data_IF_691374523152
#
_entry.id   IF_691374523152
#
_cell.length_a   1.000
_cell.length_b   1.000
_cell.length_c   1.000
_cell.angle_alpha   90.00
_cell.angle_beta   90.00
_cell.angle_gamma   90.00
#
_symmetry.space_group_name_H-M   'P 1'
#
loop_
_entity.id
_entity.type
_entity.pdbx_description
1 polymer ?
#
# COMPACT_ATOMS: atom_id res chain seq x y z
N UNK A 1 39.26 -18.25 18.08
CA UNK A 1 39.13 -18.30 17.29
C UNK A 1 37.70 -19.24 15.80
N UNK A 2 37.53 -20.57 16.47
CA UNK A 2 36.83 -21.94 15.99
C UNK A 2 35.36 -21.05 16.10
N UNK A 3 34.86 -20.67 17.38
CA UNK A 3 33.49 -20.32 17.50
C UNK A 3 32.95 -19.03 16.85
N UNK A 4 33.45 -18.47 16.34
CA UNK A 4 33.32 -17.16 15.73
C UNK A 4 33.20 -17.39 14.67
N UNK A 5 33.99 -18.28 14.11
CA UNK A 5 33.63 -18.30 12.43
C UNK A 5 32.40 -19.31 12.48
N UNK A 6 32.04 -20.49 13.44
CA UNK A 6 30.79 -20.92 13.69
C UNK A 6 29.70 -20.36 13.81
N UNK A 7 29.77 -19.24 14.07
CA UNK A 7 28.28 -18.30 14.67
C UNK A 7 28.01 -17.60 13.73
N UNK A 8 29.44 -17.07 12.70
CA UNK A 8 29.28 -16.28 11.26
C UNK A 8 28.68 -17.07 10.16
N UNK A 9 28.80 -18.43 9.76
CA UNK A 9 28.26 -19.47 9.33
C UNK A 9 26.78 -20.05 9.61
N UNK A 10 26.37 -20.31 10.65
CA UNK A 10 25.24 -20.33 11.23
C UNK A 10 24.06 -18.96 11.04
N UNK A 11 24.66 -17.86 11.27
CA UNK A 11 23.83 -16.62 11.04
C UNK A 11 23.75 -16.58 9.58
N UNK A 12 25.11 -16.69 8.79
CA UNK A 12 24.95 -16.62 7.07
C UNK A 12 23.65 -17.69 6.78
N UNK A 13 24.00 -19.49 7.18
CA UNK A 13 22.75 -20.07 6.93
C UNK A 13 21.41 -19.89 7.17
N UNK A 14 20.83 -19.05 8.50
CA UNK A 14 20.05 -18.92 8.97
C UNK A 14 19.40 -17.72 8.38
N UNK A 15 20.47 -16.77 7.58
CA UNK A 15 19.92 -15.28 6.55
C UNK A 15 19.62 -15.97 5.16
N UNK A 16 20.42 -17.46 4.80
CA UNK A 16 19.86 -17.70 3.74
C UNK A 16 18.88 -18.86 4.13
N UNK A 17 18.18 -19.23 5.01
CA UNK A 17 16.26 -19.95 5.24
C UNK A 17 15.74 -18.87 5.40
N UNK A 18 15.81 -17.50 5.68
CA UNK A 18 14.93 -16.40 6.21
C UNK A 18 14.36 -15.94 4.95
N UNK A 19 15.09 -16.70 3.84
CA UNK A 19 13.62 -16.03 2.75
C UNK A 19 12.96 -17.35 3.06
N UNK A 20 11.94 -16.60 3.67
CA UNK A 20 11.04 -17.34 4.06
C UNK A 20 9.50 -17.29 3.26
N UNK A 21 9.35 -17.66 2.23
CA UNK A 21 8.79 -18.32 1.64
C UNK A 21 7.96 -17.18 0.35
N UNK A 22 7.84 -16.92 -1.07
CA UNK A 22 7.07 -16.33 -1.80
C UNK A 22 5.90 -16.70 -2.03
N UNK A 23 5.64 -18.13 -1.03
CA UNK A 23 4.33 -18.47 -1.35
C UNK A 23 3.22 -18.12 -0.34
N UNK A 24 3.65 -16.54 0.51
CA UNK A 24 2.98 -15.91 1.08
C UNK A 24 2.36 -14.72 0.41
N UNK A 25 2.89 -14.32 -0.66
CA UNK A 25 3.19 -13.32 -0.94
C UNK A 25 2.43 -12.99 -2.00
N UNK A 26 2.16 -14.41 -2.51
CA UNK A 26 1.53 -15.28 -3.85
C UNK A 26 0.22 -15.57 -3.27
N UNK A 27 -0.75 -15.33 -2.89
CA UNK A 27 -2.39 -15.59 -2.46
C UNK A 27 -2.81 -14.21 -2.39
N UNK A 28 -3.87 -13.52 -3.45
CA UNK A 28 -4.60 -12.52 -2.77
C UNK A 28 -5.63 -13.33 -1.59
N UNK A 29 -5.60 -12.62 -0.19
CA UNK A 29 -6.20 -12.90 1.13
C UNK A 29 -7.72 -12.67 1.08
N UNK A 30 -7.99 -13.90 1.07
CA UNK A 30 -9.77 -13.51 1.30
C UNK A 30 -9.61 -14.10 3.43
N UNK A 31 -10.90 -13.28 3.99
CA UNK A 31 -11.36 -13.61 5.10
C UNK A 31 -12.34 -14.26 5.26
N UNK A 32 -12.43 -15.45 5.96
CA UNK A 32 -13.36 -16.70 6.33
C UNK A 32 -14.17 -15.58 7.22
N UNK A 33 -15.54 -15.77 6.57
CA UNK A 33 -17.10 -14.84 6.74
C UNK A 33 -17.32 -15.44 8.34
N UNK A 34 -16.73 -16.86 8.73
CA UNK A 34 -17.14 -17.47 10.01
C UNK A 34 -16.04 -16.98 11.31
N UNK A 35 -15.14 -16.95 10.72
CA UNK A 35 -13.20 -16.79 11.56
C UNK A 35 -13.01 -15.74 11.96
N UNK A 36 -13.36 -14.76 10.44
CA UNK A 36 -12.72 -13.72 10.50
C UNK A 36 -11.31 -13.77 9.62
N UNK A 37 -10.39 -14.66 9.92
CA UNK A 37 -9.18 -15.08 9.57
C UNK A 37 -8.84 -15.28 8.40
N UNK A 38 -7.80 -14.51 7.86
CA UNK A 38 -7.22 -14.36 6.51
C UNK A 38 -6.87 -15.64 6.07
N UNK A 39 -7.45 -16.10 5.02
CA UNK A 39 -7.34 -17.28 4.20
C UNK A 39 -7.00 -16.71 2.73
N UNK A 40 -5.96 -17.85 2.27
CA UNK A 40 -5.49 -18.32 0.92
C UNK A 40 -7.35 -17.98 0.00
N UNK A 41 -7.34 -17.09 -0.82
CA UNK A 41 -8.43 -17.36 -1.55
C UNK A 41 -7.97 -18.17 -2.65
N UNK A 42 -9.38 -19.37 -2.76
CA UNK A 42 -9.59 -20.40 -3.32
C UNK A 42 -9.50 -20.77 -4.84
N UNK A 43 -9.14 -19.71 -5.35
CA UNK A 43 -9.52 -19.63 -6.59
C UNK A 43 -8.36 -19.47 -7.79
N UNK A 44 -7.92 -20.51 -8.42
CA UNK A 44 -6.57 -20.64 -9.10
C UNK A 44 -6.59 -20.13 -10.62
N UNK A 45 -7.98 -19.63 -10.77
CA UNK A 45 -8.56 -19.18 -11.82
C UNK A 45 -7.99 -17.71 -12.55
N UNK A 46 -7.51 -17.01 -11.58
CA UNK A 46 -6.92 -15.45 -11.99
C UNK A 46 -5.40 -15.38 -12.35
N UNK A 47 -5.64 -14.56 -13.54
CA UNK A 47 -4.49 -14.46 -14.18
C UNK A 47 -3.00 -13.78 -12.76
N UNK A 48 -2.06 -13.89 -13.15
CA UNK A 48 -1.20 -12.67 -11.74
C UNK A 48 -0.13 -12.40 -13.12
N UNK A 49 0.74 -11.61 -11.79
CA UNK A 49 1.81 -11.02 -12.37
C UNK A 49 2.95 -11.73 -13.33
N UNK A 50 3.05 -12.71 -12.45
CA UNK A 50 3.94 -13.66 -12.54
C UNK A 50 3.29 -14.04 -14.26
N UNK A 51 2.54 -14.32 -14.79
CA UNK A 51 2.31 -14.12 -16.28
C UNK A 51 2.51 -13.27 -17.25
N UNK A 52 2.77 -12.60 -16.99
CA UNK A 52 3.30 -11.30 -17.97
C UNK A 52 2.32 -11.01 -18.49
N UNK A 53 0.79 -11.11 -18.39
CA UNK A 53 -0.49 -11.07 -19.58
C UNK A 53 -0.75 -9.39 -18.48
N UNK A 54 -0.74 -9.27 -17.04
CA UNK A 54 -0.50 -7.94 -16.50
C UNK A 54 -0.23 -6.57 -16.98
N UNK A 55 -0.93 -5.49 -17.50
CA UNK A 55 -0.07 -4.28 -17.79
C UNK A 55 -0.63 -3.42 -16.51
N UNK A 56 0.40 -1.97 -16.61
CA UNK A 56 0.51 -0.75 -16.15
C UNK A 56 -0.76 0.13 -17.42
N UNK A 57 -0.88 1.76 -16.82
CA UNK A 57 -1.79 2.47 -17.68
C UNK A 57 -1.12 2.21 -18.77
N UNK A 58 0.63 2.51 -19.42
CA UNK A 58 1.21 2.48 -20.07
C UNK A 58 0.94 1.34 -20.86
N UNK A 59 0.27 0.42 -20.74
CA UNK A 59 0.09 -0.98 -21.45
C UNK A 59 1.80 -1.27 -21.29
N UNK A 60 2.42 -1.66 -20.90
CA UNK A 60 3.79 -1.71 -20.15
C UNK A 60 3.31 -3.06 -19.14
N UNK A 61 3.51 -4.43 -19.69
CA UNK A 61 3.72 -5.51 -18.52
C UNK A 61 4.13 -5.22 -16.76
N UNK A 62 3.79 -5.48 -16.03
CA UNK A 62 3.63 -5.15 -14.50
C UNK A 62 5.11 -6.48 -14.58
N UNK A 63 5.84 -6.57 -13.44
CA UNK A 63 7.08 -7.15 -13.21
C UNK A 63 6.79 -7.38 -11.69
N UNK A 64 7.58 -8.60 -11.20
CA UNK A 64 7.17 -8.67 -10.04
C UNK A 64 8.39 -7.60 -8.92
N UNK A 65 8.22 -7.89 -7.65
CA UNK A 65 8.80 -6.32 -6.84
C UNK A 65 8.56 -5.36 -7.11
N UNK A 66 9.76 -4.13 -6.82
CA UNK A 66 9.27 -2.53 -6.84
C UNK A 66 9.76 -2.13 -8.56
N UNK A 67 9.05 -1.82 -9.11
CA UNK A 67 9.02 -1.34 -10.38
C UNK A 67 10.06 0.01 -10.34
N UNK A 68 9.92 1.14 -11.25
CA UNK A 68 10.73 2.51 -11.00
C UNK A 68 10.29 3.53 -10.24
N UNK A 69 8.59 3.25 -10.27
CA UNK A 69 8.05 4.43 -9.13
C UNK A 69 7.82 4.29 -8.14
N UNK A 70 8.37 2.99 -7.91
CA UNK A 70 8.11 2.24 -6.07
C UNK A 70 7.31 1.77 -5.49
N UNK A 71 6.36 1.18 -6.83
CA UNK A 71 5.55 0.19 -6.28
C UNK A 71 5.71 -1.11 -6.42
N UNK A 72 5.51 -1.55 -5.78
CA UNK A 72 5.05 -3.37 -5.46
C UNK A 72 3.75 -3.95 -5.23
N UNK A 73 3.27 -4.45 -5.97
CA UNK A 73 1.84 -4.53 -6.39
C UNK A 73 1.70 -6.34 -5.40
N UNK A 74 2.56 -6.69 -5.54
CA UNK A 74 2.11 -8.05 -4.59
C UNK A 74 2.50 -8.03 -3.45
N UNK A 75 3.58 -6.94 -2.62
CA UNK A 75 3.37 -6.61 -1.59
C UNK A 75 2.32 -5.39 -0.68
N UNK A 76 1.15 -5.27 -1.98
CA UNK A 76 0.58 -4.50 -1.38
C UNK A 76 1.19 -2.80 -0.80
N UNK A 77 2.13 -2.40 -1.41
CA UNK A 77 3.28 -1.39 -0.99
C UNK A 77 3.74 -0.64 -2.10
N UNK A 78 4.18 0.95 -1.17
CA UNK A 78 4.50 1.49 -2.20
C UNK A 78 5.64 2.14 -1.30
N UNK A 79 6.86 2.45 -1.74
CA UNK A 79 7.98 3.24 -1.38
C UNK A 79 8.53 4.31 -2.32
N UNK A 80 7.99 5.48 -2.38
CA UNK A 80 8.59 6.82 -3.38
C UNK A 80 8.71 8.08 -2.72
N UNK A 81 8.01 9.06 -3.82
CA UNK A 81 7.54 10.54 -3.23
C UNK A 81 6.18 10.66 -3.92
N UNK A 82 5.42 11.84 -3.58
CA UNK A 82 4.48 12.28 -4.03
C UNK A 82 4.59 12.20 -5.26
N UNK A 83 5.74 12.68 -6.09
CA UNK A 83 6.16 12.82 -7.48
C UNK A 83 6.11 11.37 -8.23
N UNK A 84 6.84 10.40 -7.68
CA UNK A 84 6.38 9.07 -7.98
C UNK A 84 4.96 8.40 -8.21
N UNK A 85 4.22 8.99 -7.22
CA UNK A 85 2.87 8.36 -7.19
C UNK A 85 2.12 8.38 -8.22
N UNK A 86 1.68 9.13 -9.06
CA UNK A 86 1.32 9.31 -10.34
C UNK A 86 2.05 8.05 -11.55
N UNK A 87 3.13 7.91 -11.22
CA UNK A 87 4.02 6.91 -12.49
C UNK A 87 4.36 8.14 -13.33
N UNK A 88 5.00 8.80 -12.62
CA UNK A 88 5.74 10.24 -13.52
C UNK A 88 6.71 10.77 -12.48
N UNK A 89 7.65 10.75 -13.03
CA UNK A 89 9.37 11.32 -12.01
C UNK A 89 9.56 13.12 -12.44
N UNK A 90 8.69 13.83 -13.00
CA UNK A 90 8.32 15.30 -13.22
C UNK A 90 8.81 16.45 -12.33
N UNK A 91 8.83 16.28 -11.47
CA UNK A 91 8.83 17.22 -10.22
C UNK A 91 7.72 17.51 -9.70
N UNK A 92 6.26 16.53 -9.91
CA UNK A 92 5.18 17.17 -9.64
C UNK A 92 4.07 16.34 -9.41
N UNK A 93 3.05 16.76 -8.47
CA UNK A 93 2.20 16.24 -8.14
C UNK A 93 1.26 15.93 -9.14
N UNK A 94 0.52 14.40 -9.45
CA UNK A 94 -0.62 14.76 -10.43
C UNK A 94 -0.87 16.18 -11.75
N UNK A 95 0.90 16.41 -12.24
CA UNK A 95 1.14 17.44 -13.00
C UNK A 95 0.80 19.03 -12.15
N UNK A 96 0.59 19.42 -11.21
CA UNK A 96 0.28 20.12 -10.25
C UNK A 96 2.06 20.45 -9.35
N UNK A 97 2.79 21.60 -9.97
CA UNK A 97 3.87 21.99 -9.18
C UNK A 97 3.89 22.62 -7.74
N UNK A 98 3.85 21.83 -6.92
CA UNK A 98 3.72 21.72 -5.40
C UNK A 98 4.51 21.46 -4.70
N UNK A 99 5.16 21.97 -3.32
CA UNK A 99 6.49 21.88 -2.23
C UNK A 99 6.89 20.76 -2.05
N UNK A 100 5.14 19.69 -1.59
CA UNK A 100 5.64 18.14 -1.17
C UNK A 100 6.24 17.48 -2.34
N UNK A 101 6.18 17.69 -3.58
CA UNK A 101 6.32 16.81 -4.68
C UNK A 101 7.49 15.45 -3.96
N UNK A 102 8.52 16.10 -3.79
CA UNK A 102 9.97 15.52 -3.30
C UNK A 102 10.01 15.02 -2.03
N UNK A 103 8.33 14.97 -1.08
CA UNK A 103 8.25 14.75 0.17
C UNK A 103 7.99 12.88 -0.19
N UNK A 104 8.97 12.52 1.29
CA UNK A 104 8.83 10.85 0.94
C UNK A 104 7.83 10.40 1.25
N UNK A 105 6.95 8.89 0.55
CA UNK A 105 5.45 8.69 0.69
C UNK A 105 5.72 7.23 0.80
N UNK A 106 5.16 6.79 1.82
CA UNK A 106 4.81 4.83 1.69
C UNK A 106 3.26 4.78 2.10
N UNK A 107 2.84 4.20 1.37
CA UNK A 107 1.35 3.57 1.13
C UNK A 107 1.65 1.97 1.58
N UNK A 108 0.28 1.58 1.52
CA UNK A 108 0.02 0.32 1.61
C UNK A 108 -1.35 0.44 1.73
N UNK A 109 -1.98 -1.05 1.08
CA UNK A 109 -3.49 -1.47 1.06
C UNK A 109 -3.93 -2.56 1.07
N UNK A 110 -4.75 -2.74 0.96
CA UNK A 110 -5.40 -4.18 1.09
C UNK A 110 -5.82 -4.57 -0.62
N UNK A 111 -6.63 -6.32 -0.66
CA UNK A 111 -6.97 -6.54 -1.88
C UNK A 111 -8.00 -6.13 -2.87
N UNK A 112 -8.65 -5.66 -1.56
CA UNK A 112 -9.92 -5.02 -1.98
C UNK A 112 -9.73 -3.76 -2.47
N UNK A 113 -8.69 -2.80 -2.48
CA UNK A 113 -8.58 -1.51 -2.62
C UNK A 113 -7.85 -1.46 -3.79
N UNK A 114 -7.10 -2.36 -4.24
CA UNK A 114 -5.74 -3.03 -5.39
C UNK A 114 -5.39 -4.14 -5.24
N UNK A 115 -5.92 -5.40 -6.09
CA UNK A 115 -5.29 -6.64 -5.78
C UNK A 115 -3.85 -7.06 -6.42
N UNK A 116 -3.18 -8.01 -6.65
CA UNK A 116 -2.54 -8.43 -7.18
C UNK A 116 -2.70 -9.20 -8.35
N UNK A 117 -3.53 -9.60 -8.53
CA UNK A 117 -4.41 -10.53 -9.65
C UNK A 117 -5.61 -9.98 -10.84
N UNK A 118 -5.32 -10.61 -11.94
CA UNK A 118 -6.36 -10.05 -12.81
C UNK A 118 -7.64 -11.40 -13.14
N UNK A 119 -8.86 -10.97 -12.36
CA UNK A 119 -9.77 -12.68 -12.39
C UNK A 119 -11.12 -12.15 -13.40
N UNK A 120 -10.78 -10.90 -13.82
CA UNK A 120 -12.07 -10.58 -15.02
C UNK A 120 -11.27 -10.46 -16.39
N UNK A 121 -10.07 -10.45 -16.58
CA UNK A 121 -9.20 -10.79 -18.12
C UNK A 121 -9.46 -9.79 -18.73
N UNK A 122 -9.34 -8.46 -17.74
CA UNK A 122 -9.40 -7.67 -18.42
C UNK A 122 -7.73 -6.74 -18.53
N UNK A 123 -6.59 -7.97 -18.47
CA UNK A 123 -5.07 -7.84 -18.63
C UNK A 123 -4.65 -5.98 -17.19
N UNK A 124 -5.91 -6.11 -15.98
CA UNK A 124 -4.94 -4.86 -15.15
C UNK A 124 -5.48 -5.48 -14.30
N UNK A 125 -4.99 -5.21 -12.57
CA UNK A 125 -5.12 -5.00 -11.53
C UNK A 125 -6.68 -5.16 -11.20
N UNK A 126 -7.21 -6.34 -10.65
CA UNK A 126 -8.56 -6.11 -9.67
C UNK A 126 -8.61 -4.84 -8.97
N UNK A 127 -9.90 -4.28 -8.78
CA UNK A 127 -9.97 -3.60 -7.77
C UNK A 127 -11.67 -3.90 -7.17
N UNK A 128 -11.37 -3.87 -5.62
CA UNK A 128 -12.72 -4.24 -5.05
C UNK A 128 -12.91 -5.87 -5.06
N UNK A 129 -11.56 -6.65 -5.23
CA UNK A 129 -11.69 -7.97 -5.24
C UNK A 129 -12.25 -8.54 -3.81
N UNK A 130 -13.91 -9.17 -4.07
CA UNK A 130 -13.87 -10.00 -2.71
C UNK A 130 -13.73 -11.09 -3.25
N UNK A 131 -14.09 -11.92 -2.38
CA UNK A 131 -14.15 -13.67 -2.94
C UNK A 131 -14.04 -14.20 -4.39
N UNK A 132 -12.92 -13.15 -4.98
CA UNK A 132 -12.73 -13.20 -6.91
C UNK A 132 -13.83 -12.60 -7.56
N UNK A 133 -14.21 -11.88 -6.95
CA UNK A 133 -15.15 -11.09 -7.85
C UNK A 133 -14.56 -9.07 -8.17
N UNK A 134 -13.89 -8.89 -8.81
CA UNK A 134 -13.67 -7.61 -9.04
C UNK A 134 -14.89 -6.80 -9.30
N UNK A 135 -15.25 -5.80 -8.18
CA UNK A 135 -16.49 -4.97 -8.63
C UNK A 135 -16.02 -3.39 -9.43
N UNK A 136 -14.54 -3.76 -10.00
CA UNK A 136 -14.19 -2.69 -11.04
C UNK A 136 -13.99 -1.30 -10.16
N UNK A 137 -14.56 -1.23 -8.62
CA UNK A 137 -14.10 -0.18 -8.02
C UNK A 137 -13.13 -0.28 -6.94
N UNK A 138 -12.45 0.52 -5.93
CA UNK A 138 -11.27 0.04 -5.11
C UNK A 138 -12.73 -0.02 -3.99
N UNK A 139 -12.83 -1.12 -2.63
CA UNK A 139 -13.27 -1.41 -1.62
C UNK A 139 -12.91 -1.89 -0.57
N UNK A 140 -11.69 -1.37 -0.10
CA UNK A 140 -10.56 -1.85 0.67
C UNK A 140 -10.21 -0.47 1.18
N UNK A 141 -8.88 -0.51 2.32
CA UNK A 141 -8.19 0.49 2.95
C UNK A 141 -6.60 0.65 2.14
N UNK A 142 -6.55 2.20 2.65
CA UNK A 142 -5.21 2.15 2.04
C UNK A 142 -4.65 3.25 3.26
N UNK A 143 -2.87 3.19 3.66
CA UNK A 143 -2.47 3.61 4.85
C UNK A 143 -1.60 5.43 3.21
N UNK A 144 -1.31 6.12 4.12
CA UNK A 144 -0.53 6.88 3.69
C UNK A 144 0.69 7.38 4.67
N UNK A 145 1.98 7.18 4.80
CA UNK A 145 3.20 7.92 5.73
C UNK A 145 4.04 8.59 4.23
N UNK A 146 3.81 9.89 5.41
CA UNK A 146 4.30 11.29 4.70
C UNK A 146 5.89 11.37 5.40
N UNK A 147 6.82 11.71 5.36
CA UNK A 147 7.74 12.15 5.70
C UNK A 147 8.45 13.28 4.59
N UNK A 148 8.09 14.33 5.27
CA UNK A 148 8.76 15.69 4.60
C UNK A 148 9.15 16.91 4.94
N UNK A 149 9.72 18.03 4.35
CA UNK A 149 10.39 19.19 4.87
C UNK A 149 9.68 20.20 4.44
N UNK A 150 9.59 21.44 4.79
CA UNK A 150 9.21 22.68 4.38
C UNK A 150 10.33 24.20 5.19
N UNK A 151 10.27 24.72 4.59
CA UNK A 151 10.85 25.86 4.25
C UNK A 151 9.59 27.24 5.43
N UNK A 152 9.83 27.36 6.39
CA UNK A 152 9.04 28.60 7.23
C UNK A 152 9.34 30.05 7.24
N UNK A 153 8.36 30.68 7.53
CA UNK A 153 8.47 32.14 7.44
C UNK A 153 9.77 32.70 7.66
N UNK A 154 10.68 31.98 8.13
CA UNK A 154 11.82 32.12 9.28
C UNK A 154 13.37 31.72 8.50
N UNK A 155 12.70 31.12 6.63
CA UNK A 155 13.79 30.56 6.20
C UNK A 155 14.52 29.43 7.13
N UNK A 156 13.38 29.09 7.91
CA UNK A 156 14.24 28.05 8.65
C UNK A 156 13.59 26.50 7.78
N UNK A 157 14.35 25.56 7.72
CA UNK A 157 13.59 24.43 7.32
C UNK A 157 13.41 23.61 8.71
N UNK A 158 12.09 23.17 8.64
CA UNK A 158 11.02 22.51 9.35
C UNK A 158 10.77 20.99 8.54
N UNK A 159 10.62 20.30 9.53
CA UNK A 159 10.00 18.62 9.46
C UNK A 159 9.06 18.11 9.83
N UNK A 160 8.24 17.56 8.89
CA UNK A 160 7.06 16.93 9.35
C UNK A 160 6.44 15.44 8.69
N UNK A 161 5.88 14.94 9.95
CA UNK A 161 5.12 13.84 9.61
C UNK A 161 3.68 13.85 9.51
N UNK A 162 2.92 12.83 8.53
CA UNK A 162 1.92 12.67 8.59
C UNK A 162 1.36 11.39 8.15
N UNK A 163 0.54 10.54 8.99
CA UNK A 163 0.20 8.98 8.58
C UNK A 163 -1.55 9.20 8.42
N UNK A 164 -2.04 9.05 7.53
CA UNK A 164 -3.92 8.76 7.17
C UNK A 164 -4.04 7.07 6.84
N UNK A 165 -5.07 6.90 7.53
CA UNK A 165 -5.70 5.40 7.05
C UNK A 165 -6.88 5.78 6.94
N UNK A 166 -7.20 5.51 5.06
CA UNK A 166 -8.74 5.89 5.22
C UNK A 166 -9.16 4.43 4.36
N UNK A 167 -10.63 4.24 4.56
CA UNK A 167 -11.32 2.84 3.94
C UNK A 167 -12.78 3.31 3.88
N UNK A 168 -13.60 2.21 2.79
CA UNK A 168 -14.34 1.98 2.30
C UNK A 168 -15.60 1.86 3.26
N UNK A 169 -16.53 3.08 3.29
CA UNK A 169 -17.56 2.95 4.13
C UNK A 169 -18.63 2.58 3.30
N UNK A 170 -19.07 2.64 2.49
CA UNK A 170 -19.75 2.63 1.62
C UNK A 170 -20.56 4.20 0.94
N UNK A 171 -21.75 3.60 0.77
CA UNK A 171 -22.13 5.64 0.14
C UNK A 171 -22.25 6.40 1.02
N UNK A 172 -22.31 7.53 1.26
CA UNK A 172 -21.64 8.43 2.45
C UNK A 172 -20.92 8.53 3.24
N UNK A 173 -19.79 7.83 2.96
CA UNK A 173 -18.54 8.70 3.23
C UNK A 173 -17.99 9.99 3.07
N UNK A 174 -17.18 10.70 4.10
CA UNK A 174 -16.96 11.79 3.95
C UNK A 174 -16.01 12.54 2.43
N UNK A 175 -14.90 11.29 2.72
CA UNK A 175 -14.03 10.96 1.20
C UNK A 175 -14.49 10.55 -0.30
N UNK A 176 -14.78 11.24 -1.24
CA UNK A 176 -15.21 11.07 -2.08
C UNK A 176 -16.33 10.22 -2.46
N UNK A 177 -17.43 10.46 -1.20
CA UNK A 177 -18.35 9.92 -1.05
C UNK A 177 -18.80 8.74 -0.94
N UNK A 178 -17.45 7.83 -0.59
CA UNK A 178 -18.16 6.75 -0.31
C UNK A 178 -16.42 5.84 0.59
N UNK A 179 -15.36 6.76 1.30
CA UNK A 179 -14.40 6.32 2.28
C UNK A 179 -14.64 7.41 3.37
N UNK A 180 -13.80 6.85 4.34
CA UNK A 180 -14.12 8.10 5.47
C UNK A 180 -12.11 7.68 5.97
N UNK A 181 -11.83 8.94 6.94
CA UNK A 181 -10.64 8.46 7.28
C UNK A 181 -10.97 7.80 9.04
N UNK A 182 -10.08 6.69 9.14
CA UNK A 182 -9.86 6.31 10.12
C UNK A 182 -9.20 6.36 11.58
N UNK A 183 -7.91 6.89 11.04
CA UNK A 183 -6.97 7.39 11.28
C UNK A 183 -6.16 8.33 10.75
N UNK A 184 -5.67 9.61 11.83
CA UNK A 184 -4.84 10.94 10.95
C UNK A 184 -4.06 11.29 12.00
N UNK A 185 -2.82 10.78 11.91
CA UNK A 185 -1.73 11.81 12.75
C UNK A 185 -1.42 11.75 11.92
N UNK A 186 -0.70 14.07 12.38
CA UNK A 186 0.27 14.90 11.90
C UNK A 186 0.96 15.57 13.35
N UNK A 187 2.43 15.24 13.01
CA UNK A 187 3.51 16.06 13.66
C UNK A 187 4.09 17.26 12.69
N UNK A 188 4.17 17.93 13.40
CA UNK A 188 4.51 18.97 12.79
C UNK A 188 5.09 19.89 13.95
N UNK A 189 6.28 20.23 14.83
CA UNK A 189 6.82 20.57 15.49
C UNK A 189 6.70 22.57 15.84
N UNK A 190 7.23 22.98 14.30
CA UNK A 190 6.97 24.02 14.83
C UNK A 190 5.47 24.85 13.91
N UNK A 191 4.86 23.73 13.29
CA UNK A 191 3.19 24.27 12.92
C UNK A 191 2.25 24.06 14.26
N UNK A 192 3.06 23.59 15.77
CA UNK A 192 2.24 23.53 16.73
C UNK A 192 1.49 21.98 17.07
N UNK A 193 1.66 21.36 15.57
CA UNK A 193 0.78 19.76 15.77
C UNK A 193 1.31 18.81 16.30
N UNK A 194 0.59 18.31 17.08
CA UNK A 194 1.50 16.83 17.79
C UNK A 194 0.66 15.76 18.26
N UNK A 195 0.44 14.81 17.00
CA UNK A 195 0.15 13.60 17.35
C UNK A 195 -1.61 13.15 16.69
N UNK A 196 -2.11 12.85 16.92
CA UNK A 196 -3.44 12.33 16.66
C UNK A 196 -4.54 13.48 16.08
N UNK A 197 -4.76 13.78 15.13
CA UNK A 197 -6.11 14.24 14.69
C UNK A 197 -7.52 13.19 14.74
N UNK A 198 -7.32 12.35 14.11
CA UNK A 198 -8.42 11.67 14.25
C UNK A 198 -8.21 10.15 14.54
N UNK A 199 -8.80 9.49 15.33
CA UNK A 199 -8.50 8.06 16.13
C UNK A 199 -9.93 7.34 16.16
N UNK A 200 -10.69 6.64 14.77
CA UNK A 200 -11.91 5.85 15.22
C UNK A 200 -11.91 4.44 15.35
N UNK A 201 -12.15 4.29 16.62
CA UNK A 201 -12.06 2.31 16.70
C UNK A 201 -11.65 1.53 16.06
N UNK A 202 -11.04 0.74 16.14
CA UNK A 202 -9.82 0.06 15.03
C UNK A 202 -10.35 -1.28 14.84
N UNK A 203 -11.41 -0.78 13.66
CA UNK A 203 -11.69 -2.06 12.62
C UNK A 203 -10.73 -2.28 11.74
N UNK A 204 -9.56 -3.17 12.66
CA UNK A 204 -8.60 -3.51 11.43
C UNK A 204 -9.03 -4.91 10.18
N UNK A 205 -9.72 -3.80 9.20
CA UNK A 205 -10.25 -4.99 8.47
C UNK A 205 -11.39 -5.75 8.07
N UNK A 206 -12.29 -5.54 9.02
CA UNK A 206 -13.48 -6.05 9.09
C UNK A 206 -15.00 -5.14 8.19
N UNK A 207 -15.15 -5.39 7.19
CA UNK A 207 -16.19 -5.23 6.52
C UNK A 207 -17.49 -6.13 6.63
N UNK A 208 -18.27 -6.40 7.46
CA UNK A 208 -19.31 -7.14 7.11
C UNK A 208 -20.01 -6.35 6.75
N UNK A 209 -20.50 -6.65 5.37
CA UNK A 209 -21.55 -5.69 4.85
C UNK A 209 -22.87 -6.82 5.30
N UNK A 210 -23.81 -5.94 5.96
CA UNK A 210 -24.71 -6.67 6.87
C UNK A 210 -25.94 -7.15 5.68
#
# INVERSE_FOLDING_TARGET
MKAKRFLSVFVALVMVMMVVSPVLADKPIGFDPVTGAETAWSNSGCAKIQDGTITDSAGVPLTVGFDEFGYNYQAHLFVGTYDTSDRVADGKYWGSTVDYADDALQMKWSDEWLSNVDCDNNKKLDRGLANGVSTGSSRGWLTNHVNGDYIDANEVSQHYTYFVKIGYVGTGGSLWGTFDIFEEIYNDPAGGYHGVAILTDPGLGQFIEH
#
